data_IF_504120052117
#
_entry.id   IF_504120052117
#
_cell.length_a   1.000
_cell.length_b   1.000
_cell.length_c   1.000
_cell.angle_alpha   90.00
_cell.angle_beta   90.00
_cell.angle_gamma   90.00
#
_symmetry.space_group_name_H-M   'P 1'
#
loop_
_entity.id
_entity.type
_entity.pdbx_description
1 polymer ?
#
# COMPACT_ATOMS: atom_id res chain seq x y z
N UNK A 1 2.02 -3.12 17.64
CA UNK A 1 1.99 -1.45 17.01
C UNK A 1 3.17 -0.33 17.75
N UNK A 2 3.98 0.30 17.16
CA UNK A 2 4.96 1.42 17.55
C UNK A 2 3.62 2.58 18.37
N UNK A 3 4.33 3.03 19.29
CA UNK A 3 3.25 4.12 19.84
C UNK A 3 3.21 5.41 18.97
N UNK A 4 2.47 5.85 18.82
CA UNK A 4 2.71 7.14 17.60
C UNK A 4 3.20 8.42 18.32
N UNK A 5 3.96 9.09 17.63
CA UNK A 5 4.72 10.20 18.25
C UNK A 5 3.41 11.31 18.45
N UNK A 6 3.46 11.78 19.80
CA UNK A 6 2.86 12.48 20.49
C UNK A 6 1.61 13.87 19.23
N UNK A 7 3.14 14.70 18.61
CA UNK A 7 2.59 15.69 17.95
C UNK A 7 2.70 15.39 16.14
N UNK A 8 2.74 14.17 16.20
CA UNK A 8 2.34 13.40 14.91
C UNK A 8 1.06 13.51 14.41
N UNK A 9 0.70 14.94 13.31
CA UNK A 9 -0.50 15.03 13.16
C UNK A 9 -1.34 13.68 11.81
N UNK A 10 -0.47 12.88 11.38
CA UNK A 10 -1.12 11.80 10.68
C UNK A 10 -1.40 10.64 11.60
N UNK A 11 -2.42 9.83 10.89
CA UNK A 11 -2.95 8.58 11.68
C UNK A 11 -1.90 7.78 11.07
N UNK A 12 -2.26 6.19 11.46
CA UNK A 12 -1.56 5.25 10.51
C UNK A 12 -2.70 4.55 9.72
N UNK A 13 -1.98 4.10 8.71
CA UNK A 13 -3.36 3.62 7.89
C UNK A 13 -3.44 3.08 7.43
N UNK A 14 -3.87 2.29 6.88
CA UNK A 14 -4.42 0.64 6.26
C UNK A 14 -4.55 0.85 4.69
N UNK A 15 -3.84 -0.03 3.57
CA UNK A 15 -3.41 0.16 2.32
C UNK A 15 -3.99 -1.08 2.33
N UNK A 16 -5.61 -1.12 1.77
CA UNK A 16 -6.46 -2.75 1.66
C UNK A 16 -5.76 -3.36 0.30
N UNK A 17 -5.68 -4.87 0.29
CA UNK A 17 -5.51 -5.37 -0.73
C UNK A 17 -6.47 -6.04 -1.68
N UNK A 18 -6.61 -6.05 -2.96
CA UNK A 18 -7.34 -6.84 -3.83
C UNK A 18 -7.07 -8.42 -3.23
N UNK A 19 -8.80 -8.85 -3.21
CA UNK A 19 -8.97 -10.12 -3.09
C UNK A 19 -7.83 -11.40 -4.05
N UNK A 20 -6.94 -11.81 -3.86
CA UNK A 20 -6.13 -12.86 -4.60
C UNK A 20 -4.90 -12.04 -5.44
N UNK A 21 -4.44 -10.90 -4.42
CA UNK A 21 -3.43 -9.95 -4.76
C UNK A 21 -2.45 -10.52 -3.81
N UNK A 22 -1.08 -10.22 -4.43
CA UNK A 22 0.57 -10.61 -4.10
C UNK A 22 1.00 -9.43 -3.72
N UNK A 23 2.35 -9.77 -2.73
CA UNK A 23 3.56 -8.55 -3.09
C UNK A 23 3.57 -8.01 -4.60
N UNK A 24 4.00 -9.17 -5.14
CA UNK A 24 4.68 -8.99 -6.38
C UNK A 24 3.32 -8.29 -7.49
N UNK A 25 2.25 -8.48 -7.33
CA UNK A 25 1.13 -8.18 -8.31
C UNK A 25 1.54 -6.48 -9.19
N UNK A 26 1.36 -6.81 -10.25
CA UNK A 26 1.59 -5.46 -11.02
C UNK A 26 0.05 -5.47 -11.61
N UNK A 27 -0.58 -6.78 -12.38
CA UNK A 27 -2.21 -6.02 -12.41
C UNK A 27 -2.90 -7.08 -11.80
N UNK A 28 -4.01 -6.55 -12.45
CA UNK A 28 -5.24 -7.15 -11.15
C UNK A 28 -5.18 -8.85 -11.15
N UNK A 29 -5.73 -9.06 -9.94
CA UNK A 29 -5.78 -10.84 -9.67
C UNK A 29 -7.19 -11.18 -10.53
N UNK A 30 -6.98 -12.23 -11.32
CA UNK A 30 -8.06 -12.59 -12.26
C UNK A 30 -8.63 -13.68 -12.03
N UNK A 31 -10.11 -14.00 -12.28
CA UNK A 31 -11.45 -15.27 -11.55
C UNK A 31 -10.57 -16.30 -12.81
N UNK A 32 -9.84 -17.20 -13.05
CA UNK A 32 -9.31 -18.46 -13.61
C UNK A 32 -10.58 -19.84 -13.47
N UNK A 33 -11.10 -19.63 -12.53
CA UNK A 33 -11.24 -20.88 -11.60
C UNK A 33 -12.87 -21.02 -12.90
N UNK A 34 -13.11 -22.21 -13.07
CA UNK A 34 -14.57 -22.47 -13.69
C UNK A 34 -16.44 -22.88 -13.01
N UNK A 35 -15.59 -22.59 -11.35
CA UNK A 35 -16.20 -23.32 -10.16
C UNK A 35 -17.16 -22.38 -10.00
N UNK A 36 -18.72 -22.62 -10.51
CA UNK A 36 -19.87 -22.15 -10.62
C UNK A 36 -20.76 -22.24 -9.08
N UNK A 37 -20.34 -23.56 -8.46
CA UNK A 37 -20.52 -23.79 -7.25
C UNK A 37 -19.54 -22.81 -5.98
N UNK A 38 -20.30 -22.31 -5.26
CA UNK A 38 -20.17 -21.34 -3.72
C UNK A 38 -19.61 -22.07 -2.85
N UNK A 39 -19.93 -24.07 -3.14
CA UNK A 39 -19.16 -24.73 -1.86
C UNK A 39 -17.88 -25.53 -2.42
N UNK A 40 -17.75 -25.26 -3.39
CA UNK A 40 -16.13 -25.19 -4.08
C UNK A 40 -15.42 -25.04 -4.54
N UNK A 41 -14.54 -23.94 -3.43
CA UNK A 41 -13.01 -22.91 -3.47
C UNK A 41 -12.28 -24.01 -4.47
N UNK A 42 -11.19 -23.33 -5.51
CA UNK A 42 -10.34 -23.74 -5.90
C UNK A 42 -9.09 -23.91 -4.86
N UNK A 43 -7.95 -24.22 -5.33
CA UNK A 43 -7.11 -24.31 -4.74
C UNK A 43 -5.90 -23.28 -4.85
N UNK A 44 -6.15 -22.47 -5.95
CA UNK A 44 -5.78 -21.29 -6.19
C UNK A 44 -5.39 -20.33 -5.41
N UNK A 45 -4.43 -19.54 -4.98
CA UNK A 45 -3.90 -18.32 -3.61
C UNK A 45 -4.43 -17.49 -4.58
N UNK A 46 -3.97 -16.88 -5.70
CA UNK A 46 -4.25 -15.93 -6.23
C UNK A 46 -5.40 -15.46 -6.74
N UNK A 47 -6.46 -16.71 -6.95
CA UNK A 47 -7.75 -16.62 -7.67
C UNK A 47 -8.48 -15.28 -7.21
N UNK A 48 -9.22 -14.01 -7.56
CA UNK A 48 -9.78 -13.42 -7.53
C UNK A 48 -11.37 -13.95 -6.51
N UNK A 49 -12.03 -14.49 -7.25
CA UNK A 49 -13.24 -14.82 -6.92
C UNK A 49 -13.24 -15.99 -5.75
N UNK A 50 -12.45 -17.07 -5.47
CA UNK A 50 -12.29 -17.36 -4.44
C UNK A 50 -12.30 -16.75 -3.32
N UNK A 51 -11.09 -16.00 -3.23
CA UNK A 51 -10.15 -14.99 -2.26
C UNK A 51 -11.30 -14.14 -1.44
N UNK A 52 -12.46 -13.70 -2.81
CA UNK A 52 -13.33 -12.96 -2.27
C UNK A 52 -14.71 -13.36 -1.45
N UNK A 53 -14.34 -15.02 -2.03
CA UNK A 53 -15.83 -15.14 -0.53
C UNK A 53 -15.05 -15.66 0.35
N UNK A 54 -13.46 -16.67 0.18
CA UNK A 54 -12.66 -16.81 1.60
C UNK A 54 -12.62 -15.60 2.59
N UNK A 55 -12.47 -14.20 2.13
CA UNK A 55 -12.22 -12.85 3.03
C UNK A 55 -13.93 -12.67 3.48
N UNK A 56 -14.61 -12.64 2.48
CA UNK A 56 -16.07 -12.46 3.31
C UNK A 56 -16.53 -13.56 4.17
N UNK A 57 -16.24 -14.55 3.72
CA UNK A 57 -16.65 -15.92 5.24
C UNK A 57 -15.75 -15.75 6.03
N UNK A 58 -14.43 -15.20 6.20
CA UNK A 58 -13.66 -14.85 7.66
C UNK A 58 -14.23 -13.38 7.92
N UNK A 59 -14.69 -12.30 7.43
CA UNK A 59 -15.45 -11.16 7.61
C UNK A 59 -14.18 -10.37 7.81
N UNK A 60 -12.62 -10.69 7.43
CA UNK A 60 -11.21 -9.71 7.33
C UNK A 60 -11.22 -9.30 6.02
N UNK A 61 -9.96 -8.43 6.09
CA UNK A 61 -9.41 -8.06 4.81
C UNK A 61 -7.73 -8.30 4.48
N UNK A 62 -7.34 -8.38 4.06
CA UNK A 62 -5.75 -8.33 3.80
C UNK A 62 -5.45 -6.83 4.24
N UNK A 63 -4.22 -6.64 4.65
CA UNK A 63 -3.58 -4.83 4.34
C UNK A 63 -2.52 -4.48 4.90
N UNK A 64 -1.82 -3.55 3.84
CA UNK A 64 -0.34 -3.35 4.45
C UNK A 64 -0.61 -1.68 5.40
N UNK A 65 0.22 -1.94 6.39
CA UNK A 65 0.68 -1.23 7.23
C UNK A 65 1.19 -0.16 6.86
N UNK A 66 0.42 1.45 6.64
CA UNK A 66 0.91 2.96 6.72
C UNK A 66 1.19 3.13 7.73
N UNK A 67 2.67 3.83 7.79
CA UNK A 67 3.48 4.22 9.02
C UNK A 67 3.64 5.80 8.59
N UNK A 68 2.92 6.62 9.44
CA UNK A 68 3.77 8.51 9.31
C UNK A 68 5.12 8.26 9.04
N UNK A 69 5.63 9.19 8.56
CA UNK A 69 7.39 9.30 9.09
C UNK A 69 7.69 9.93 9.98
N UNK A 70 6.96 10.66 10.42
CA UNK A 70 7.55 10.90 12.03
C UNK A 70 7.41 10.37 12.71
N UNK A 71 6.45 9.41 13.25
CA UNK A 71 5.99 8.09 13.44
C UNK A 71 7.35 6.92 13.69
N UNK A 72 7.56 7.15 12.21
CA UNK A 72 8.41 5.76 12.29
C UNK A 72 9.80 6.04 12.34
N UNK A 73 10.16 7.62 12.57
CA UNK A 73 11.69 8.27 12.53
C UNK A 73 11.51 8.51 14.03
N UNK A 74 10.59 8.55 14.82
CA UNK A 74 10.83 8.78 16.22
C UNK A 74 10.73 10.20 16.81
N UNK A 75 10.36 11.36 15.26
CA UNK A 75 10.70 12.82 15.61
C UNK A 75 12.05 12.65 15.48
N UNK A 76 13.00 12.51 14.92
CA UNK A 76 14.56 12.63 14.81
C UNK A 76 14.53 13.46 13.49
N UNK A 77 13.37 13.34 12.69
CA UNK A 77 13.78 14.20 11.56
C UNK A 77 13.02 15.72 11.72
N UNK A 78 14.09 16.96 11.29
CA UNK A 78 13.80 18.05 11.11
C UNK A 78 12.89 18.02 10.14
N UNK A 79 11.39 18.55 10.89
CA UNK A 79 10.36 18.25 9.49
C UNK A 79 9.99 19.92 8.92
N UNK A 80 11.19 20.99 9.11
CA UNK A 80 10.71 22.15 9.06
C UNK A 80 11.19 22.84 7.47
N UNK A 81 11.49 21.59 6.49
CA UNK A 81 11.73 21.76 5.09
C UNK A 81 11.00 21.80 3.85
N UNK A 82 9.80 20.71 3.92
CA UNK A 82 9.15 20.77 2.91
C UNK A 82 8.11 20.32 3.43
N UNK A 83 7.08 20.92 2.31
CA UNK A 83 5.35 20.71 3.14
C UNK A 83 5.02 18.55 3.14
N UNK A 84 5.69 18.13 2.10
CA UNK A 84 5.41 16.56 1.67
C UNK A 84 5.60 15.78 2.86
N UNK A 85 6.88 16.36 3.94
CA UNK A 85 7.08 15.32 4.79
C UNK A 85 6.00 15.47 6.07
N UNK A 86 5.17 15.91 6.31
CA UNK A 86 4.02 15.35 7.01
C UNK A 86 3.11 15.24 6.78
N UNK A 87 3.02 14.79 5.17
CA UNK A 87 1.96 13.90 4.90
C UNK A 87 2.73 12.62 3.95
N UNK A 88 3.93 12.51 4.34
CA UNK A 88 4.63 11.53 4.36
C UNK A 88 4.85 10.23 4.80
N UNK A 89 4.11 9.70 4.07
CA UNK A 89 3.97 7.51 5.14
C UNK A 89 4.54 6.68 3.92
N UNK A 90 5.27 5.54 5.01
CA UNK A 90 5.93 4.66 4.89
C UNK A 90 5.39 3.57 4.92
N UNK A 91 5.26 2.88 3.89
CA UNK A 91 4.64 1.61 3.38
C UNK A 91 5.70 0.30 4.57
N UNK A 92 4.92 -0.05 5.38
CA UNK A 92 5.70 -1.04 6.64
C UNK A 92 6.06 -2.34 5.59
N UNK A 93 7.73 -2.61 5.57
CA UNK A 93 7.89 -3.78 4.55
C UNK A 93 7.44 -4.98 4.89
N UNK A 94 7.22 -5.36 5.96
CA UNK A 94 6.77 -6.79 6.79
C UNK A 94 5.42 -7.06 6.19
N UNK A 95 4.66 -6.05 6.48
CA UNK A 95 3.14 -6.29 6.40
C UNK A 95 3.26 -5.79 4.84
N UNK A 96 3.85 -5.53 3.71
CA UNK A 96 4.28 -5.47 2.30
C UNK A 96 4.41 -6.65 1.66
N UNK A 97 5.14 -7.24 2.49
CA UNK A 97 5.27 -8.85 2.15
C UNK A 97 4.46 -10.08 2.43
N UNK A 98 3.87 -9.88 3.72
CA UNK A 98 2.59 -11.02 4.55
C UNK A 98 1.53 -9.79 5.01
N UNK A 99 0.54 -9.46 3.89
CA UNK A 99 -0.16 -8.72 4.88
C UNK A 99 -1.07 -9.20 6.20
N UNK A 100 -1.38 -8.00 6.72
CA UNK A 100 -2.28 -8.36 8.02
C UNK A 100 -3.47 -8.62 7.90
N UNK A 101 -4.31 -9.70 8.13
CA UNK A 101 -5.61 -9.91 8.72
C UNK A 101 -6.37 -8.91 9.32
N UNK A 102 -7.29 -8.41 9.06
CA UNK A 102 -8.21 -7.11 9.62
C UNK A 102 -9.49 -7.82 10.09
N UNK A 103 -10.25 -7.77 10.71
CA UNK A 103 -11.46 -7.80 10.75
C UNK A 103 -12.30 -6.57 10.33
N UNK A 104 -13.22 -6.72 9.23
CA UNK A 104 -14.21 -5.49 8.64
C UNK A 104 -14.58 -4.87 9.62
N UNK A 105 -15.12 -5.25 11.02
CA UNK A 105 -15.79 -4.60 11.33
C UNK A 105 -14.75 -3.19 12.26
N UNK A 106 -13.49 -3.38 12.33
CA UNK A 106 -12.35 -2.39 12.87
C UNK A 106 -12.65 -1.35 12.23
N UNK A 107 -12.37 -1.58 11.06
CA UNK A 107 -12.66 -0.40 9.84
C UNK A 107 -13.60 -0.07 9.27
N UNK A 108 -14.70 -0.34 9.54
CA UNK A 108 -16.04 -0.01 8.52
C UNK A 108 -16.76 1.12 8.96
N UNK A 109 -16.38 2.00 9.93
CA UNK A 109 -16.49 3.34 10.30
C UNK A 109 -14.75 4.18 10.09
N UNK A 110 -13.81 3.69 9.75
CA UNK A 110 -12.54 4.47 9.68
C UNK A 110 -12.92 5.54 8.29
N UNK A 111 -12.58 7.00 8.36
CA UNK A 111 -12.43 7.87 7.53
C UNK A 111 -11.29 6.47 5.89
N UNK A 112 -11.44 7.29 4.63
CA UNK A 112 -10.79 6.76 3.85
C UNK A 112 -10.11 7.95 3.58
N UNK A 113 -8.85 7.48 2.70
CA UNK A 113 -7.89 8.27 2.55
C UNK A 113 -7.32 8.29 1.41
N UNK A 114 -6.95 9.29 0.11
CA UNK A 114 -6.34 8.88 -0.96
C UNK A 114 -4.74 9.12 -0.10
N UNK A 115 -3.74 7.60 -0.95
CA UNK A 115 -2.61 7.91 -0.79
C UNK A 115 -2.01 7.70 -1.92
N UNK A 116 -0.84 8.79 -2.95
CA UNK A 116 -0.54 8.46 -3.97
C UNK A 116 1.29 7.65 -3.52
N UNK A 117 1.34 6.54 -4.37
CA UNK A 117 2.46 5.65 -4.53
C UNK A 117 3.46 6.47 -5.70
N UNK A 118 4.27 5.74 -5.43
CA UNK A 118 5.68 6.36 -6.10
C UNK A 118 6.88 6.13 -6.00
N UNK A 119 7.98 6.68 -7.08
CA UNK A 119 9.33 6.85 -7.02
C UNK A 119 9.75 8.18 -6.07
N UNK A 120 9.12 8.97 -6.70
CA UNK A 120 9.07 10.70 -5.94
C UNK A 120 8.18 11.15 -5.94
N UNK A 121 8.10 12.74 -5.35
CA UNK A 121 7.05 13.23 -5.12
C UNK A 121 6.86 14.37 -6.73
N UNK A 122 7.82 14.23 -7.13
CA UNK A 122 8.05 15.09 -8.33
C UNK A 122 7.37 13.77 -9.69
N UNK A 123 7.50 12.48 -9.41
CA UNK A 123 6.85 11.53 -10.20
C UNK A 123 5.68 11.90 -9.99
N UNK A 124 4.77 11.56 -8.40
CA UNK A 124 3.60 11.14 -8.54
C UNK A 124 2.63 12.30 -9.02
N UNK A 125 2.97 13.62 -8.89
CA UNK A 125 2.27 14.76 -9.34
C UNK A 125 2.21 14.69 -10.76
N UNK A 126 3.27 14.51 -11.68
CA UNK A 126 3.36 14.57 -13.14
C UNK A 126 2.38 14.22 -13.66
N UNK A 127 1.79 15.55 -14.62
CA UNK A 127 1.00 15.10 -15.50
C UNK A 127 -0.91 15.39 -14.59
N UNK A 128 -0.90 15.35 -13.53
CA UNK A 128 -1.81 15.73 -12.60
C UNK A 128 -1.95 17.78 -12.84
N UNK A 129 -3.28 17.67 -12.52
CA UNK A 129 -3.73 19.31 -12.45
C UNK A 129 -3.32 20.10 -11.39
N UNK A 130 -3.40 21.37 -11.36
CA UNK A 130 -2.71 22.59 -10.17
C UNK A 130 -4.15 21.49 -8.85
N UNK A 131 -4.91 21.51 -9.06
CA UNK A 131 -6.01 21.56 -8.64
C UNK A 131 -6.15 19.62 -8.46
N UNK A 132 -5.52 18.91 -8.46
CA UNK A 132 -5.33 17.53 -8.15
C UNK A 132 -4.08 17.22 -7.40
N UNK A 133 -3.54 17.94 -7.52
CA UNK A 133 -2.15 18.51 -6.86
C UNK A 133 -3.01 19.07 -5.63
N UNK A 134 -3.40 20.18 -5.69
CA UNK A 134 -3.76 21.09 -4.39
C UNK A 134 -4.78 20.03 -3.56
N UNK A 135 -5.79 19.20 -3.74
CA UNK A 135 -6.52 18.03 -3.52
C UNK A 135 -5.58 17.29 -2.43
N UNK A 136 -4.51 16.53 -3.19
CA UNK A 136 -3.38 16.02 -2.78
C UNK A 136 -3.05 16.57 -1.45
N UNK A 137 -2.13 18.10 -1.36
CA UNK A 137 -1.64 18.53 -0.50
C UNK A 137 -2.52 18.73 0.54
N UNK A 138 -3.91 19.15 0.32
CA UNK A 138 -4.91 19.52 2.22
C UNK A 138 -5.32 18.23 2.08
N UNK A 139 -5.68 16.88 1.48
CA UNK A 139 -6.35 15.92 2.03
C UNK A 139 -5.87 14.55 1.90
N UNK A 140 -4.58 14.52 1.03
CA UNK A 140 -3.90 13.44 0.92
C UNK A 140 -2.54 12.77 1.42
N UNK A 141 -2.08 11.50 1.33
CA UNK A 141 -0.77 11.33 2.10
C UNK A 141 -0.01 10.86 0.51
N UNK A 142 1.53 10.64 0.76
CA UNK A 142 1.75 10.61 -0.27
C UNK A 142 3.21 9.77 0.05
N UNK A 143 3.29 8.47 -0.50
CA UNK A 143 4.55 6.95 0.15
C UNK A 143 5.15 6.85 -1.02
N UNK A 144 6.56 7.29 -0.32
CA UNK A 144 7.69 6.99 -1.69
C UNK A 144 8.57 5.70 -1.58
N UNK A 145 8.70 5.05 -0.11
CA UNK A 145 9.49 4.24 0.47
C UNK A 145 8.67 3.29 0.97
N UNK A 146 9.25 2.15 0.81
CA UNK A 146 9.39 0.88 2.26
C UNK A 146 9.97 1.36 3.33
N UNK A 147 9.74 0.81 4.26
CA UNK A 147 10.01 1.29 5.84
C UNK A 147 10.23 -0.36 6.29
N UNK A 148 11.49 -0.66 7.02
CA UNK A 148 11.52 -1.65 7.90
C UNK A 148 11.83 -1.48 9.00
N UNK A 149 10.47 -1.76 10.16
CA UNK A 149 10.25 -1.27 11.24
C UNK A 149 10.90 -1.60 12.39
N UNK A 150 11.96 -3.33 12.45
CA UNK A 150 12.97 -3.67 13.02
C UNK A 150 14.48 -2.65 12.78
N UNK A 151 14.78 -2.70 11.58
CA UNK A 151 16.02 -2.10 10.96
C UNK A 151 15.86 -0.26 11.29
N UNK A 152 14.52 0.14 11.11
CA UNK A 152 14.47 0.96 10.39
C UNK A 152 15.12 1.46 9.42
N UNK A 153 15.53 0.75 7.98
CA UNK A 153 15.98 1.12 6.97
C UNK A 153 15.18 1.00 6.17
N UNK A 154 15.43 1.96 5.35
CA UNK A 154 14.49 2.26 4.05
C UNK A 154 14.63 1.26 3.40
N UNK A 155 13.38 0.80 2.47
CA UNK A 155 12.93 -0.47 1.62
C UNK A 155 12.62 0.44 0.19
N UNK A 156 12.39 -0.72 -1.22
CA UNK A 156 11.71 -0.11 -2.21
C UNK A 156 10.00 -0.11 -1.92
N UNK A 157 9.09 0.24 -2.34
CA UNK A 157 8.34 -0.18 -2.17
C UNK A 157 7.63 -1.46 -2.94
N UNK A 158 6.77 -2.27 -2.65
CA UNK A 158 6.65 -3.35 -3.45
C UNK A 158 5.91 -3.22 -4.67
N UNK A 159 5.82 -4.20 -5.49
CA UNK A 159 5.54 -3.92 -6.66
C UNK A 159 3.74 -3.72 -6.81
N UNK A 160 2.88 -4.16 -6.16
CA UNK A 160 1.68 -4.19 -5.47
C UNK A 160 1.40 -2.54 -5.48
N UNK A 161 2.23 -1.58 -4.62
CA UNK A 161 2.25 -1.03 -4.23
C UNK A 161 2.36 0.56 -4.89
N UNK A 162 3.64 0.24 -6.13
CA UNK A 162 4.32 1.06 -7.15
C UNK A 162 5.31 -0.13 -7.75
N UNK A 163 4.80 -0.10 -9.19
CA UNK A 163 6.14 -0.82 -9.87
C UNK A 163 6.21 0.17 -10.96
N UNK A 164 8.36 0.95 -10.99
CA UNK A 164 8.07 1.87 -11.86
C UNK A 164 8.54 1.45 -13.39
N UNK A 165 8.29 2.34 -14.31
CA UNK A 165 7.83 2.25 -16.06
C UNK A 165 9.31 1.51 -16.12
N UNK A 166 10.49 2.27 -15.62
CA UNK A 166 11.90 1.69 -16.10
C UNK A 166 12.47 0.27 -15.24
N UNK A 167 11.82 -0.29 -14.89
CA UNK A 167 11.65 -1.68 -14.54
C UNK A 167 11.11 -2.84 -15.13
N UNK A 168 9.87 -2.17 -15.79
CA UNK A 168 9.21 -2.78 -16.63
C UNK A 168 10.08 -3.18 -18.27
N UNK A 169 10.67 -2.02 -18.33
CA UNK A 169 11.62 -2.21 -19.96
C UNK A 169 12.78 -3.41 -19.74
N UNK A 170 13.54 -3.32 -18.58
CA UNK A 170 14.59 -3.73 -18.10
C UNK A 170 13.94 -5.19 -18.54
N UNK A 171 13.07 -6.13 -17.47
CA UNK A 171 12.59 -6.98 -17.90
C UNK A 171 12.18 -7.95 -19.25
N UNK A 172 12.12 -6.79 -20.32
CA UNK A 172 11.28 -7.33 -21.27
C UNK A 172 12.78 -7.68 -22.29
N UNK A 173 13.35 -6.55 -22.10
CA UNK A 173 14.94 -6.59 -22.39
C UNK A 173 15.76 -8.19 -22.41
N UNK A 174 15.60 -8.41 -20.74
CA UNK A 174 15.93 -9.94 -20.35
C UNK A 174 15.24 -11.09 -21.04
N UNK A 175 14.06 -11.44 -20.85
CA UNK A 175 13.28 -12.09 -21.51
C UNK A 175 13.59 -12.32 -23.13
N UNK A 176 13.90 -11.17 -23.84
CA UNK A 176 14.63 -11.27 -25.35
C UNK A 176 15.87 -11.29 -25.32
N UNK A 177 16.79 -12.31 -24.51
CA UNK A 177 17.90 -12.67 -24.51
C UNK A 177 18.35 -14.02 -24.30
#
# INVERSE_FOLDING_TARGET
MDRREPDDPSPYLLAIWTPGETANSIQQPESRCGSQDQNKLCNEKTCFSCNCIREENLQTVRGTILIPCRTAMRGSFPLNGTYFQVNEMFADHESSHNPIDVPRGWIWNLPRRTVYFGTSVSTIFKGLSTEGIQYCFWRGYVCVRGFERKTRAPRPLMARLHFPASKLTKTKNEEKK
#
